data_IF_811755172302
#
_entry.id   IF_811755172302
#
_cell.length_a   1.000
_cell.length_b   1.000
_cell.length_c   1.000
_cell.angle_alpha   90.00
_cell.angle_beta   90.00
_cell.angle_gamma   90.00
#
_symmetry.space_group_name_H-M   'P 1'
#
loop_
_entity.id
_entity.type
_entity.pdbx_description
1 polymer ?
#
# COMPACT_ATOMS: atom_id res chain seq x y z
N UNK A 1 21.82 19.42 -1.89
CA UNK A 1 21.82 21.12 -2.57
C UNK A 1 21.77 20.97 -0.84
N UNK A 2 22.29 22.52 -0.42
CA UNK A 2 21.84 23.31 0.79
C UNK A 2 20.79 24.11 1.49
N UNK A 3 20.06 23.49 1.70
CA UNK A 3 18.96 24.00 2.62
C UNK A 3 19.32 24.83 3.44
N UNK A 4 19.35 26.17 4.15
CA UNK A 4 18.80 26.56 5.01
C UNK A 4 17.62 27.69 5.15
N UNK A 5 17.49 28.48 5.92
CA UNK A 5 16.03 29.66 6.64
C UNK A 5 16.31 30.77 5.10
N UNK A 6 17.48 30.65 4.35
CA UNK A 6 17.46 31.93 2.85
C UNK A 6 16.60 30.94 1.86
N UNK A 7 16.42 29.97 1.69
CA UNK A 7 16.23 28.70 1.24
C UNK A 7 14.43 28.19 1.07
N UNK A 8 13.78 29.27 1.63
CA UNK A 8 12.44 28.91 1.74
C UNK A 8 11.45 29.02 0.78
N UNK A 9 11.90 29.66 -0.24
CA UNK A 9 11.17 29.11 -1.51
C UNK A 9 11.31 28.18 -2.20
N UNK A 10 12.21 27.33 -2.03
CA UNK A 10 12.84 25.47 -2.31
C UNK A 10 11.46 24.87 -1.68
N UNK A 11 11.21 24.56 -0.52
CA UNK A 11 10.09 24.01 0.11
C UNK A 11 9.50 24.65 0.83
N UNK A 12 7.89 25.19 0.03
CA UNK A 12 6.88 26.13 0.37
C UNK A 12 5.97 25.71 1.59
N UNK A 13 6.16 24.28 1.47
CA UNK A 13 5.34 24.00 2.94
C UNK A 13 5.44 24.25 4.38
N UNK A 14 4.80 24.68 5.41
CA UNK A 14 5.94 25.50 6.28
C UNK A 14 5.34 24.51 7.19
N UNK A 15 4.74 23.32 7.42
CA UNK A 15 5.02 22.50 8.13
C UNK A 15 6.48 21.38 7.70
N UNK A 16 6.14 21.06 6.62
CA UNK A 16 7.59 20.20 6.06
C UNK A 16 8.61 20.94 5.96
N UNK A 17 9.11 22.39 6.09
CA UNK A 17 10.31 22.71 6.46
C UNK A 17 10.44 23.27 8.02
N UNK A 18 9.33 22.90 9.02
CA UNK A 18 9.41 22.89 10.33
C UNK A 18 10.11 21.48 10.45
N UNK A 19 9.48 20.28 9.97
CA UNK A 19 9.98 19.15 9.74
C UNK A 19 11.20 19.21 9.76
N UNK A 20 12.10 18.83 8.92
CA UNK A 20 13.39 19.45 8.52
C UNK A 20 13.97 19.88 9.29
N UNK A 21 13.92 21.27 9.85
CA UNK A 21 14.14 22.01 10.77
C UNK A 21 14.55 21.11 11.72
N UNK A 22 13.68 20.66 12.62
CA UNK A 22 13.44 19.97 13.65
C UNK A 22 14.49 18.61 13.72
N UNK A 23 14.22 18.09 12.34
CA UNK A 23 15.25 16.69 12.03
C UNK A 23 16.52 17.04 11.84
N UNK A 24 16.97 17.84 11.00
CA UNK A 24 18.24 18.62 10.80
C UNK A 24 18.99 20.17 10.86
N UNK A 25 18.56 20.39 11.54
CA UNK A 25 18.89 21.77 11.93
C UNK A 25 18.66 22.66 11.14
N UNK A 26 19.41 24.03 11.48
CA UNK A 26 19.05 25.22 10.20
C UNK A 26 19.75 25.57 9.38
N UNK A 27 20.31 24.15 8.83
CA UNK A 27 20.90 24.02 7.57
C UNK A 27 21.77 22.65 7.16
N UNK A 28 21.49 22.48 6.44
CA UNK A 28 21.56 20.83 5.96
C UNK A 28 22.09 20.52 4.68
N UNK A 29 22.81 19.93 4.24
CA UNK A 29 22.98 19.23 2.45
C UNK A 29 21.85 18.14 2.53
N UNK A 30 20.65 18.52 1.36
CA UNK A 30 19.60 17.22 1.00
C UNK A 30 20.76 15.60 0.58
N UNK A 31 22.12 16.23 0.13
CA UNK A 31 22.31 15.08 -0.36
C UNK A 31 23.32 13.84 0.92
N UNK A 32 23.01 14.45 2.35
CA UNK A 32 23.45 13.53 3.16
C UNK A 32 22.74 13.02 3.97
N UNK A 33 21.14 13.40 3.45
CA UNK A 33 20.20 12.61 4.18
C UNK A 33 19.29 11.02 3.28
N UNK A 34 19.40 10.58 3.97
CA UNK A 34 18.98 9.18 3.62
C UNK A 34 17.30 8.94 3.95
N UNK A 35 16.90 9.82 5.26
CA UNK A 35 15.72 9.36 5.64
C UNK A 35 15.06 10.61 6.03
N UNK A 36 13.72 10.37 6.00
CA UNK A 36 12.82 11.60 6.48
C UNK A 36 11.58 10.92 7.05
N UNK A 37 11.28 11.83 8.07
CA UNK A 37 10.40 11.48 8.87
C UNK A 37 9.20 12.65 9.30
N UNK A 38 8.08 12.77 8.30
CA UNK A 38 7.59 14.10 8.88
C UNK A 38 5.86 13.08 8.88
N UNK A 39 5.36 12.34 9.66
CA UNK A 39 4.23 11.81 9.63
C UNK A 39 3.49 13.19 10.57
N UNK A 40 1.68 12.59 10.32
CA UNK A 40 1.04 13.34 11.44
C UNK A 40 1.74 15.08 11.38
N UNK A 41 1.84 15.61 10.79
CA UNK A 41 2.39 17.43 10.93
C UNK A 41 1.31 18.08 10.59
N UNK A 42 0.83 17.69 9.94
CA UNK A 42 -0.91 18.35 8.93
C UNK A 42 0.24 19.16 7.76
N UNK A 43 0.90 18.45 7.01
CA UNK A 43 1.56 18.91 5.55
C UNK A 43 0.75 18.57 4.86
N UNK A 44 0.59 19.60 3.49
CA UNK A 44 -0.30 19.29 2.76
C UNK A 44 0.78 19.73 1.27
N UNK A 45 2.18 19.29 1.04
CA UNK A 45 2.92 19.64 0.16
C UNK A 45 4.53 18.97 0.31
N UNK A 46 4.82 18.26 0.15
CA UNK A 46 6.11 17.85 -0.08
C UNK A 46 7.16 18.57 -1.43
N UNK A 47 6.68 19.63 -1.77
CA UNK A 47 7.22 19.98 -2.90
C UNK A 47 9.01 20.03 -2.04
N UNK A 48 10.15 20.32 -2.80
CA UNK A 48 11.27 20.43 -2.44
C UNK A 48 11.83 18.86 -2.15
N UNK A 49 10.99 17.85 -1.76
CA UNK A 49 11.31 16.55 -1.78
C UNK A 49 12.28 15.85 -3.04
N UNK A 50 12.19 16.49 -4.22
CA UNK A 50 12.75 16.26 -4.84
C UNK A 50 14.63 16.77 -4.88
N UNK A 51 14.48 17.60 -4.55
CA UNK A 51 16.50 17.76 -3.74
C UNK A 51 16.86 16.51 -3.06
N UNK A 52 16.39 15.79 -2.49
CA UNK A 52 17.14 14.68 -1.82
C UNK A 52 17.63 13.39 -2.28
N UNK A 53 17.91 13.42 -4.08
CA UNK A 53 18.85 12.15 -4.70
C UNK A 53 18.98 10.92 -3.43
N UNK A 54 19.90 11.29 -2.54
CA UNK A 54 20.04 10.33 -1.82
C UNK A 54 19.06 9.36 -0.49
N UNK A 55 18.23 9.76 -0.75
CA UNK A 55 17.03 9.45 -0.04
C UNK A 55 16.43 8.03 -0.12
N UNK A 56 16.69 7.23 1.01
CA UNK A 56 16.60 5.59 0.77
C UNK A 56 15.13 5.16 1.95
N UNK A 57 14.46 6.13 2.51
CA UNK A 57 13.36 6.27 3.20
C UNK A 57 12.37 7.04 3.17
N UNK A 58 11.14 7.33 3.39
CA UNK A 58 10.39 8.64 3.36
C UNK A 58 8.88 7.87 4.47
N UNK A 59 8.64 8.72 5.26
CA UNK A 59 7.52 8.61 6.06
C UNK A 59 7.23 9.75 6.07
N UNK A 60 6.00 9.93 5.40
CA UNK A 60 4.76 11.07 5.32
C UNK A 60 3.28 10.69 5.87
N UNK A 61 3.48 9.82 6.73
CA UNK A 61 1.91 9.09 7.05
C UNK A 61 1.16 10.34 7.76
N UNK A 62 -0.26 9.86 7.86
CA UNK A 62 -1.45 10.58 8.44
C UNK A 62 -1.13 12.58 8.34
N UNK A 63 -1.40 12.51 6.83
CA UNK A 63 -1.16 13.92 6.06
C UNK A 63 -2.25 14.27 5.54
N UNK A 64 -2.73 15.47 4.54
CA UNK A 64 -2.95 16.17 3.63
C UNK A 64 -2.70 15.96 2.28
N UNK A 65 -1.40 15.61 2.02
CA UNK A 65 -1.24 15.23 0.61
C UNK A 65 -2.34 14.60 -0.19
N UNK A 66 -2.18 15.84 -1.08
CA UNK A 66 -3.35 14.94 -2.74
C UNK A 66 -2.29 14.59 -3.67
N UNK A 67 -0.66 14.97 -3.72
CA UNK A 67 -0.05 14.90 -4.27
C UNK A 67 1.10 14.32 -3.56
N UNK A 68 2.00 13.30 -4.19
CA UNK A 68 3.37 12.97 -3.97
C UNK A 68 4.65 12.48 -4.99
N UNK A 69 5.12 13.65 -5.64
CA UNK A 69 6.20 13.61 -6.86
C UNK A 69 7.83 12.99 -6.13
N UNK A 70 7.77 11.22 -6.06
CA UNK A 70 9.46 10.85 -5.87
C UNK A 70 10.29 10.75 -7.03
N UNK A 71 9.86 11.05 -8.12
CA UNK A 71 10.35 10.76 -9.66
C UNK A 71 11.97 11.06 -9.24
N UNK A 72 12.39 11.86 -8.25
CA UNK A 72 14.05 12.34 -8.36
C UNK A 72 14.15 11.18 -7.34
N UNK A 73 13.69 10.68 -6.48
CA UNK A 73 14.25 10.09 -5.39
C UNK A 73 14.52 8.59 -5.97
N UNK A 74 15.11 8.23 -6.48
CA UNK A 74 15.25 7.04 -7.50
C UNK A 74 15.89 5.48 -6.54
N UNK A 75 16.39 6.44 -5.06
CA UNK A 75 17.05 5.27 -4.45
C UNK A 75 16.45 4.67 -3.19
N UNK A 76 14.81 5.54 -3.25
CA UNK A 76 13.87 4.90 -2.14
C UNK A 76 13.79 3.63 -2.03
N UNK A 77 14.04 2.55 -1.22
CA UNK A 77 13.50 1.50 -0.56
C UNK A 77 12.65 1.09 0.43
N UNK A 78 12.06 2.26 1.08
CA UNK A 78 10.89 2.46 2.04
C UNK A 78 9.74 3.65 1.75
N UNK A 79 8.60 3.78 1.57
CA UNK A 79 7.78 4.81 1.00
C UNK A 79 6.40 4.05 1.98
N UNK A 80 6.43 5.12 2.85
CA UNK A 80 5.05 5.04 3.92
C UNK A 80 4.36 6.79 3.91
N UNK A 81 3.69 6.43 2.73
CA UNK A 81 2.48 7.85 2.65
C UNK A 81 1.33 7.12 2.60
N UNK A 82 0.78 6.30 3.73
CA UNK A 82 -0.26 6.18 3.91
C UNK A 82 -1.47 7.46 5.03
N UNK A 83 -2.47 7.03 5.12
CA UNK A 83 -3.25 7.80 5.47
C UNK A 83 -3.36 9.54 5.18
N UNK A 84 -3.56 9.70 3.99
CA UNK A 84 -3.16 10.97 2.91
C UNK A 84 -4.44 10.96 2.25
N UNK A 85 -4.63 11.64 1.20
CA UNK A 85 -5.86 12.23 0.15
C UNK A 85 -4.98 12.09 -1.28
N UNK A 86 -4.32 10.88 -1.73
CA UNK A 86 -3.52 10.79 -3.14
C UNK A 86 -4.36 10.09 -3.76
N UNK A 87 -5.17 10.63 -5.00
CA UNK A 87 -5.63 10.01 -5.73
C UNK A 87 -4.99 9.49 -6.76
N UNK A 88 -3.73 9.66 -6.89
CA UNK A 88 -2.25 8.87 -7.96
C UNK A 88 -1.22 8.80 -7.06
N UNK A 89 -0.77 7.93 -7.20
CA UNK A 89 0.74 7.52 -6.98
C UNK A 89 1.74 6.84 -8.02
N UNK A 90 2.62 7.41 -8.24
CA UNK A 90 3.43 7.14 -9.43
C UNK A 90 4.78 6.58 -8.62
N UNK A 91 5.00 5.17 -8.80
CA UNK A 91 6.20 4.46 -8.32
C UNK A 91 7.60 4.19 -9.38
N UNK A 92 7.02 3.95 -11.00
CA UNK A 92 7.81 3.75 -11.69
C UNK A 92 9.19 3.80 -12.13
N UNK A 93 9.92 4.81 -11.62
CA UNK A 93 10.94 4.81 -11.59
C UNK A 93 11.69 4.65 -10.24
N UNK A 94 11.22 4.18 -9.08
CA UNK A 94 11.76 3.99 -7.94
C UNK A 94 12.04 2.46 -7.75
N UNK A 95 12.92 1.78 -8.70
CA UNK A 95 12.97 0.51 -8.79
C UNK A 95 13.45 0.08 -7.49
N UNK A 96 14.10 0.22 -6.64
CA UNK A 96 14.60 -0.22 -5.34
C UNK A 96 13.79 -0.03 -4.59
N UNK A 97 11.84 -0.18 -4.60
CA UNK A 97 11.44 0.14 -3.46
C UNK A 97 11.73 -1.59 -3.24
N UNK A 98 11.30 -1.20 -1.95
CA UNK A 98 11.13 -2.88 -1.20
C UNK A 98 9.72 -2.97 0.07
N UNK A 99 9.59 -1.56 0.21
CA UNK A 99 8.39 -1.75 1.02
C UNK A 99 7.62 -0.52 0.84
N UNK A 100 6.46 -0.59 0.29
CA UNK A 100 5.24 0.65 0.01
C UNK A 100 4.01 0.17 1.04
N UNK A 101 3.81 1.59 1.23
CA UNK A 101 2.37 1.38 1.90
C UNK A 101 2.36 2.66 1.35
N UNK A 102 0.56 2.47 1.20
CA UNK A 102 -0.17 3.77 0.72
C UNK A 102 -1.13 3.28 1.13
N UNK A 103 -2.16 2.97 1.88
CA UNK A 103 -3.43 2.61 2.71
C UNK A 103 -3.70 3.76 3.09
N UNK A 104 -5.37 3.76 2.85
CA UNK A 104 -6.17 5.07 3.33
C UNK A 104 -5.72 6.43 2.77
N UNK A 105 -6.17 5.89 1.37
CA UNK A 105 -5.87 7.08 -0.05
C UNK A 105 -7.10 7.11 -0.80
N UNK A 106 -7.01 7.80 -1.73
CA UNK A 106 -7.93 7.63 -2.51
C UNK A 106 -7.91 7.04 -3.84
N UNK A 107 -6.64 6.10 -4.28
CA UNK A 107 -5.98 5.88 -5.26
C UNK A 107 -7.15 4.59 -6.29
N UNK A 108 -7.12 5.34 -7.62
CA UNK A 108 -8.03 4.69 -8.35
C UNK A 108 -7.49 3.72 -8.84
N UNK A 109 -5.60 3.47 -9.31
CA UNK A 109 -5.49 2.03 -9.74
C UNK A 109 -4.14 2.45 -8.97
N UNK A 110 -2.70 1.35 -9.05
CA UNK A 110 -1.51 1.65 -8.57
C UNK A 110 -0.41 0.56 -9.47
N UNK A 111 -0.11 1.19 -10.43
CA UNK A 111 1.04 0.50 -10.93
C UNK A 111 2.83 0.15 -10.37
N UNK A 112 2.31 -1.23 -10.04
CA UNK A 112 3.77 -1.83 -9.41
C UNK A 112 4.61 -2.42 -10.10
N UNK A 113 4.49 -2.59 -11.42
CA UNK A 113 4.79 -3.13 -12.40
C UNK A 113 6.72 -2.97 -12.55
N UNK A 114 6.97 -2.13 -12.42
CA UNK A 114 8.17 -1.92 -12.61
C UNK A 114 9.37 -1.63 -10.97
N UNK A 115 8.88 -2.68 -9.76
CA UNK A 115 9.26 -2.47 -8.83
C UNK A 115 9.22 -3.92 -8.48
N UNK A 116 10.03 -4.95 -8.90
CA UNK A 116 10.34 -6.41 -8.72
C UNK A 116 11.18 -6.34 -7.55
N UNK A 117 12.15 -5.89 -7.05
CA UNK A 117 12.60 -5.63 -5.23
C UNK A 117 11.16 -5.81 -4.60
N UNK A 118 10.27 -5.54 -4.55
CA UNK A 118 8.73 -4.92 -3.60
C UNK A 118 8.72 -6.34 -2.55
N UNK A 119 8.59 -6.07 -1.57
CA UNK A 119 8.49 -7.51 -0.57
C UNK A 119 7.36 -7.45 0.08
N UNK A 120 7.25 -5.86 0.48
CA UNK A 120 5.56 -5.66 1.39
C UNK A 120 5.11 -4.46 0.61
N UNK A 121 3.74 -4.94 0.18
CA UNK A 121 3.24 -3.81 -0.40
C UNK A 121 1.79 -4.00 0.60
N UNK A 122 1.03 -2.33 1.06
CA UNK A 122 0.20 -2.25 1.96
C UNK A 122 -0.57 -1.18 1.00
N UNK A 123 -1.55 -1.30 0.69
CA UNK A 123 -2.63 -0.61 -0.82
C UNK A 123 -4.49 -0.43 0.01
N UNK A 124 -4.23 -0.93 1.51
CA UNK A 124 -5.70 -1.35 1.76
C UNK A 124 -6.34 0.11 1.81
N UNK A 125 -7.20 -0.02 2.02
CA UNK A 125 -8.76 1.26 2.30
C UNK A 125 -8.65 2.31 1.22
N UNK A 126 -8.18 2.09 0.16
CA UNK A 126 -8.37 3.22 -1.04
C UNK A 126 -9.68 3.26 -1.57
N UNK A 127 -11.15 3.09 -0.90
CA UNK A 127 -12.26 3.12 -1.94
C UNK A 127 -13.04 4.01 -0.97
N UNK A 128 -12.55 5.45 -0.77
CA UNK A 128 -13.43 5.84 -0.45
C UNK A 128 -14.90 6.13 -0.92
N UNK A 129 -15.81 5.71 -0.42
CA UNK A 129 -17.77 6.35 -0.43
C UNK A 129 -17.64 7.63 -0.36
N UNK A 130 -17.58 8.54 -1.11
CA UNK A 130 -18.05 10.08 -0.52
C UNK A 130 -19.53 9.76 -0.36
N UNK A 131 -19.79 10.73 1.10
CA UNK A 131 -21.05 11.06 1.91
C UNK A 131 -21.70 12.13 1.11
N UNK A 132 -22.56 12.56 0.17
CA UNK A 132 -23.39 13.25 -0.44
C UNK A 132 -24.27 13.60 0.07
N UNK A 133 -24.42 14.87 0.63
CA UNK A 133 -25.80 15.14 1.31
C UNK A 133 -26.78 15.52 0.27
N UNK A 134 -27.97 15.31 -0.04
CA UNK A 134 -28.57 15.95 -1.06
C UNK A 134 -30.39 16.32 -0.50
N UNK A 135 -30.83 16.87 0.16
CA UNK A 135 -31.97 17.46 0.65
C UNK A 135 -32.16 16.54 1.68
N UNK A 136 -31.07 16.42 2.73
CA UNK A 136 -31.22 16.30 4.05
C UNK A 136 -31.14 14.41 3.97
N UNK A 137 -31.29 14.14 2.79
CA UNK A 137 -30.88 12.40 2.79
C UNK A 137 -29.35 12.24 2.74
N UNK A 138 -28.70 11.25 3.84
CA UNK A 138 -27.75 10.81 3.67
C UNK A 138 -27.40 9.61 2.15
N UNK A 139 -27.08 9.93 1.01
CA UNK A 139 -27.14 9.20 0.05
C UNK A 139 -25.37 9.19 -0.36
N UNK A 140 -25.51 7.15 0.24
CA UNK A 140 -24.05 6.72 -0.10
C UNK A 140 -23.99 6.57 -1.84
N UNK A 141 -23.26 7.48 -2.13
CA UNK A 141 -22.96 7.67 -3.84
C UNK A 141 -21.42 7.35 -3.95
N UNK A 142 -20.61 6.70 -4.84
CA UNK A 142 -19.43 6.42 -5.23
C UNK A 142 -19.71 6.43 -6.73
N UNK A 143 -19.98 8.13 -7.35
CA UNK A 143 -19.98 8.37 -8.65
C UNK A 143 -18.60 8.35 -9.48
N UNK A 144 -17.32 7.93 -9.22
CA UNK A 144 -16.30 8.29 -9.31
C UNK A 144 -15.88 6.82 -8.95
N UNK A 145 -16.10 6.29 -8.11
CA UNK A 145 -15.75 4.81 -7.83
C UNK A 145 -13.87 4.83 -7.48
N UNK A 146 -13.42 5.43 -6.29
CA UNK A 146 -12.03 5.33 -5.66
C UNK A 146 -11.99 4.05 -5.52
N UNK A 147 -10.66 3.28 -5.10
CA UNK A 147 -10.31 2.08 -5.14
C UNK A 147 -10.07 1.50 -6.31
N UNK A 148 -8.38 0.81 -6.29
CA UNK A 148 -8.16 -0.05 -6.90
C UNK A 148 -8.65 -1.09 -7.80
N UNK A 149 -9.20 -1.02 -9.10
CA UNK A 149 -9.72 -2.38 -9.28
C UNK A 149 -9.10 -3.48 -9.94
N UNK A 150 -7.93 -3.08 -10.33
CA UNK A 150 -6.89 -3.93 -10.94
C UNK A 150 -5.80 -3.76 -10.34
N UNK A 151 -4.85 -5.00 -9.43
CA UNK A 151 -3.56 -4.92 -9.56
C UNK A 151 -2.93 -5.94 -9.68
N UNK A 152 -1.74 -5.75 -10.62
CA UNK A 152 -1.61 -6.70 -11.31
C UNK A 152 0.69 -7.06 -10.37
N UNK A 153 0.40 -8.02 -9.59
CA UNK A 153 1.27 -8.38 -9.08
C UNK A 153 2.51 -9.59 -9.81
N UNK A 154 2.47 -9.59 -10.91
CA UNK A 154 2.89 -10.70 -11.66
C UNK A 154 4.29 -10.29 -11.98
N UNK A 155 4.55 -9.18 -11.48
CA UNK A 155 6.27 -8.40 -12.00
C UNK A 155 6.71 -8.37 -10.75
N UNK A 156 6.46 -8.77 -9.67
CA UNK A 156 6.78 -8.60 -8.39
C UNK A 156 7.06 -10.12 -7.62
N UNK A 157 8.15 -10.91 -8.21
CA UNK A 157 8.11 -12.23 -7.71
C UNK A 157 8.53 -12.44 -6.38
N UNK A 158 9.38 -10.90 -5.57
CA UNK A 158 9.97 -10.91 -4.17
C UNK A 158 8.80 -10.54 -3.72
N UNK A 159 7.56 -10.44 -3.82
CA UNK A 159 5.96 -10.04 -2.77
C UNK A 159 6.44 -11.10 -1.64
N UNK A 160 5.90 -10.59 -0.42
CA UNK A 160 5.87 -11.45 1.17
C UNK A 160 4.97 -11.22 1.44
N UNK A 161 4.39 -10.05 1.79
CA UNK A 161 3.30 -9.57 2.29
C UNK A 161 3.03 -8.86 1.46
N UNK A 162 1.16 -8.77 0.80
CA UNK A 162 0.31 -8.38 0.16
C UNK A 162 -0.90 -7.84 1.10
N UNK A 163 -1.57 -6.86 1.49
CA UNK A 163 -2.69 -5.95 2.33
C UNK A 163 -3.24 -4.93 0.79
N UNK A 164 -4.36 -4.98 0.62
CA UNK A 164 -4.68 -5.26 -0.72
C UNK A 164 -6.39 -5.16 -0.36
N UNK A 165 -6.75 -5.38 1.05
CA UNK A 165 -8.06 -5.23 1.40
C UNK A 165 -8.73 -4.17 1.75
N UNK A 166 -10.10 -3.70 1.24
CA UNK A 166 -10.99 -2.51 1.21
C UNK A 166 -10.57 -2.08 -0.37
N UNK A 167 -10.52 -2.47 -1.65
CA UNK A 167 -10.45 -2.35 -2.71
C UNK A 167 -11.97 -2.62 -3.97
N UNK A 168 -11.91 -2.01 -5.11
CA UNK A 168 -12.62 -2.56 -5.61
C UNK A 168 -11.60 -3.91 -6.68
N UNK A 169 -10.77 -4.55 -6.50
CA UNK A 169 -10.16 -5.67 -7.04
C UNK A 169 -11.09 -6.85 -7.27
N UNK A 170 -11.21 -6.77 -8.88
CA UNK A 170 -11.59 -7.74 -9.30
C UNK A 170 -11.13 -9.28 -9.82
N UNK A 171 -9.57 -9.09 -9.97
CA UNK A 171 -9.34 -10.02 -10.25
C UNK A 171 -7.43 -9.83 -9.62
N UNK A 172 -6.99 -10.95 -8.96
CA UNK A 172 -5.74 -11.08 -8.40
C UNK A 172 -4.95 -12.23 -8.52
N UNK A 173 -3.92 -11.89 -9.50
CA UNK A 173 -2.81 -13.29 -10.07
C UNK A 173 -1.89 -13.04 -9.02
N UNK A 174 -1.79 -14.17 -8.78
CA UNK A 174 -0.86 -14.27 -7.82
C UNK A 174 0.18 -15.72 -7.96
N UNK A 175 0.32 -16.04 -9.81
CA UNK A 175 1.00 -16.95 -10.15
C UNK A 175 2.57 -16.77 -10.03
N UNK A 176 3.00 -15.58 -9.83
CA UNK A 176 4.56 -15.62 -9.92
C UNK A 176 4.85 -14.79 -8.19
N UNK A 177 3.97 -14.82 -7.75
CA UNK A 177 4.58 -14.42 -6.26
C UNK A 177 4.71 -15.88 -4.95
N UNK A 178 5.32 -16.86 -5.91
CA UNK A 178 6.28 -17.64 -4.66
C UNK A 178 6.37 -17.29 -3.29
N UNK A 179 6.93 -16.63 -3.02
CA UNK A 179 6.99 -15.88 -1.72
C UNK A 179 6.48 -15.60 -0.56
N UNK A 180 5.24 -15.35 -1.06
CA UNK A 180 3.99 -14.62 -0.12
C UNK A 180 3.77 -15.39 0.60
N UNK A 181 3.86 -15.07 1.90
CA UNK A 181 3.83 -15.28 3.06
C UNK A 181 2.00 -14.83 4.06
N UNK A 182 1.96 -13.55 3.61
CA UNK A 182 0.82 -13.13 4.18
C UNK A 182 -0.03 -12.42 2.85
N UNK A 183 -1.45 -12.71 2.72
CA UNK A 183 -2.20 -12.12 2.23
C UNK A 183 -3.39 -11.56 2.73
N UNK A 184 -3.80 -10.04 3.14
CA UNK A 184 -5.04 -9.50 3.15
C UNK A 184 -5.65 -9.19 1.87
N UNK A 185 -6.58 -9.79 1.59
CA UNK A 185 -7.21 -9.19 0.40
C UNK A 185 -8.90 -8.87 0.44
N UNK A 186 -9.31 -8.90 1.79
CA UNK A 186 -10.39 -8.47 2.44
C UNK A 186 -11.31 -7.55 1.77
N UNK A 187 -12.77 -7.62 1.46
CA UNK A 187 -13.97 -6.99 1.28
C UNK A 187 -13.12 -5.89 -0.37
N UNK A 188 -13.03 -6.90 -1.51
CA UNK A 188 -12.74 -6.79 -2.65
C UNK A 188 -14.22 -7.74 -3.52
N UNK A 189 -13.78 -7.26 -4.83
CA UNK A 189 -14.76 -8.07 -5.90
C UNK A 189 -14.31 -9.34 -6.73
N UNK A 190 -13.08 -9.93 -5.62
CA UNK A 190 -12.53 -11.26 -6.48
C UNK A 190 -13.64 -12.17 -6.45
N UNK A 191 -13.62 -12.89 -7.39
CA UNK A 191 -14.64 -13.97 -7.62
C UNK A 191 -13.56 -15.53 -7.55
N UNK A 192 -12.70 -15.42 -8.04
CA UNK A 192 -11.81 -16.71 -8.12
C UNK A 192 -10.21 -16.40 -7.44
N UNK A 193 -9.79 -17.00 -6.48
CA UNK A 193 -8.63 -16.29 -5.75
C UNK A 193 -7.72 -18.17 -6.10
N UNK A 194 -6.27 -17.92 -6.55
CA UNK A 194 -5.82 -18.84 -6.53
C UNK A 194 -4.44 -18.29 -5.95
N UNK A 195 -4.23 -19.13 -4.98
CA UNK A 195 -3.36 -18.96 -3.39
C UNK A 195 -2.58 -20.23 -3.90
N UNK A 196 -2.35 -21.01 -4.40
CA UNK A 196 -1.59 -22.69 -4.59
C UNK A 196 -0.31 -22.43 -4.96
N UNK A 197 -0.03 -21.49 -5.15
CA UNK A 197 1.48 -21.75 -5.67
C UNK A 197 2.70 -20.46 -4.99
N UNK A 198 1.54 -19.83 -3.52
CA UNK A 198 2.34 -19.26 -2.92
C UNK A 198 2.81 -19.94 -1.67
N UNK A 199 3.51 -19.51 -0.53
CA UNK A 199 3.89 -19.78 0.61
C UNK A 199 3.03 -19.48 2.10
N UNK A 200 1.25 -19.19 1.90
CA UNK A 200 1.13 -18.47 3.11
C UNK A 200 0.97 -19.98 3.85
N UNK A 201 1.08 -21.06 3.85
CA UNK A 201 0.36 -22.45 5.08
C UNK A 201 2.19 -22.39 5.98
N UNK A 202 3.10 -20.95 5.78
CA UNK A 202 3.90 -21.37 6.84
C UNK A 202 3.79 -20.25 7.72
N UNK A 203 4.76 -20.26 8.94
CA UNK A 203 4.91 -19.71 10.22
C UNK A 203 5.19 -18.09 9.80
N UNK A 204 4.43 -17.27 10.08
CA UNK A 204 4.75 -15.67 9.85
C UNK A 204 5.14 -14.90 11.07
N UNK A 205 6.82 -14.86 10.66
CA UNK A 205 7.46 -14.05 11.86
C UNK A 205 6.64 -12.50 12.24
N UNK A 206 6.72 -12.84 13.54
CA UNK A 206 5.92 -11.36 14.02
C UNK A 206 6.93 -10.42 13.31
N UNK A 207 7.76 -10.50 12.83
CA UNK A 207 8.64 -9.28 12.65
C UNK A 207 7.99 -8.75 11.15
N UNK A 208 7.22 -9.32 10.68
CA UNK A 208 6.63 -9.14 9.12
C UNK A 208 5.52 -8.98 8.99
N UNK A 209 4.63 -9.76 9.66
CA UNK A 209 3.03 -9.14 10.31
C UNK A 209 2.72 -9.18 11.42
N UNK A 210 1.66 -8.24 12.08
CA UNK A 210 1.04 -8.06 13.11
C UNK A 210 -0.19 -8.82 13.10
N UNK A 211 -0.92 -10.03 12.20
CA UNK A 211 -1.74 -11.19 11.85
C UNK A 211 -1.05 -12.30 12.23
N UNK A 212 -2.05 -13.09 12.94
CA UNK A 212 -1.89 -14.57 13.61
C UNK A 212 -2.39 -15.46 12.08
N UNK A 213 -3.08 -15.11 11.34
CA UNK A 213 -3.77 -15.55 9.66
C UNK A 213 -3.13 -15.05 8.72
N UNK A 214 -2.52 -16.14 7.79
CA UNK A 214 -1.74 -15.84 6.67
C UNK A 214 -2.71 -15.42 5.55
N UNK A 215 -3.90 -15.81 5.78
CA UNK A 215 -4.87 -15.16 4.32
C UNK A 215 -5.89 -14.93 5.23
N UNK A 216 -6.60 -13.70 4.65
CA UNK A 216 -7.50 -13.37 4.96
C UNK A 216 -8.75 -12.92 3.67
N UNK A 217 -9.30 -13.42 2.95
CA UNK A 217 -10.35 -13.09 2.02
C UNK A 217 -11.49 -13.35 2.26
N UNK A 218 -12.08 -12.54 3.31
CA UNK A 218 -13.50 -12.30 3.68
C UNK A 218 -14.20 -11.11 2.84
N UNK A 219 -14.48 -11.47 1.64
CA UNK A 219 -15.28 -10.92 0.68
C UNK A 219 -16.73 -11.84 0.40
N UNK A 220 -17.89 -11.01 0.22
CA UNK A 220 -18.97 -11.57 -0.68
C UNK A 220 -18.93 -12.06 -1.89
N UNK A 221 -18.04 -11.99 -3.01
CA UNK A 221 -18.13 -12.18 -4.24
C UNK A 221 -17.40 -13.56 -4.70
N UNK A 222 -16.26 -13.83 -3.63
CA UNK A 222 -15.37 -15.12 -3.66
C UNK A 222 -16.59 -16.33 -3.63
N UNK A 223 -16.46 -17.18 -4.81
CA UNK A 223 -16.80 -18.01 -5.57
C UNK A 223 -16.22 -19.77 -5.20
N UNK A 224 -14.68 -19.40 -5.30
CA UNK A 224 -13.94 -20.20 -5.75
C UNK A 224 -12.65 -19.55 -5.06
N UNK A 225 -11.69 -20.75 -4.31
CA UNK A 225 -10.42 -20.88 -3.65
C UNK A 225 -9.32 -21.97 -3.88
N UNK A 226 -8.47 -21.62 -4.67
CA UNK A 226 -7.91 -22.84 -4.82
C UNK A 226 -6.45 -22.41 -4.07
N UNK A 227 -6.58 -23.90 -2.93
CA UNK A 227 -5.25 -23.56 -2.45
C UNK A 227 -4.33 -24.92 -2.70
N UNK A 228 -2.85 -24.89 -2.22
CA UNK A 228 -2.18 -26.16 -2.37
C UNK A 228 -2.74 -27.27 -1.54
N UNK A 229 -2.68 -28.29 -2.48
CA UNK A 229 -2.71 -29.56 -2.00
C UNK A 229 -2.15 -29.93 -0.38
N UNK A 230 -2.11 -30.79 0.52
CA UNK A 230 -2.27 -30.83 1.95
C UNK A 230 -1.91 -29.60 3.14
N UNK A 231 -2.39 -28.00 2.15
CA UNK A 231 -2.97 -26.85 3.14
C UNK A 231 -3.70 -27.31 4.48
N UNK A 232 -3.35 -26.94 5.40
CA UNK A 232 -4.04 -26.50 6.61
C UNK A 232 -3.88 -25.35 7.28
N UNK A 233 -4.43 -24.10 6.59
CA UNK A 233 -4.40 -22.87 6.86
C UNK A 233 -5.16 -22.68 8.45
N UNK A 234 -4.68 -21.77 9.07
CA UNK A 234 -5.42 -21.84 10.51
C UNK A 234 -6.45 -20.45 10.01
N UNK A 235 -7.86 -21.20 10.39
CA UNK A 235 -9.01 -20.30 10.27
C UNK A 235 -9.57 -20.84 9.31
N UNK A 236 -8.69 -21.79 8.06
CA UNK A 236 -9.61 -22.53 6.65
C UNK A 236 -9.36 -23.71 7.02
N UNK A 237 -11.00 -24.49 7.05
CA UNK A 237 -10.98 -25.89 6.80
C UNK A 237 -12.43 -26.01 6.16
N UNK A 238 -12.58 -27.78 5.58
CA UNK A 238 -13.81 -28.24 5.31
C UNK A 238 -14.67 -27.83 6.41
N UNK A 239 -14.35 -27.64 7.63
CA UNK A 239 -15.84 -27.73 8.80
C UNK A 239 -16.53 -26.30 9.22
N UNK A 240 -15.87 -25.53 9.03
CA UNK A 240 -15.64 -23.96 9.43
C UNK A 240 -14.54 -22.94 8.94
N UNK A 241 -15.25 -22.40 7.92
CA UNK A 241 -14.44 -21.19 7.08
C UNK A 241 -14.07 -20.30 8.08
N UNK A 242 -13.39 -19.34 9.47
CA UNK A 242 -13.67 -18.53 9.72
C UNK A 242 -13.02 -17.16 8.99
N UNK A 243 -12.14 -17.22 7.47
CA UNK A 243 -11.45 -16.65 7.02
C UNK A 243 -11.97 -16.25 6.06
N UNK A 244 -12.89 -16.80 5.66
CA UNK A 244 -13.62 -16.94 3.88
C UNK A 244 -14.80 -16.74 4.27
N UNK A 245 -15.57 -16.17 2.89
CA UNK A 245 -16.93 -16.48 3.12
C UNK A 245 -17.61 -17.98 2.95
N UNK A 246 -18.63 -17.89 3.57
CA UNK A 246 -19.39 -19.19 3.98
C UNK A 246 -20.00 -20.63 2.75
N UNK A 247 -20.12 -19.11 1.10
CA UNK A 247 -20.16 -20.18 0.03
C UNK A 247 -19.17 -20.03 -1.03
N UNK A 248 -17.88 -20.33 -0.09
CA UNK A 248 -17.03 -20.15 -1.28
C UNK A 248 -16.50 -21.80 -1.36
N UNK A 249 -16.76 -22.21 -2.54
CA UNK A 249 -15.87 -23.43 -2.77
C UNK A 249 -14.57 -23.76 -2.71
N UNK A 250 -14.12 -24.44 -1.76
CA UNK A 250 -12.42 -24.62 -1.23
C UNK A 250 -11.96 -26.16 -2.60
N UNK A 251 -11.40 -25.32 -3.46
CA UNK A 251 -10.43 -26.20 -4.35
C UNK A 251 -8.86 -26.70 -4.36
N UNK A 252 -8.44 -27.70 -4.59
CA UNK A 252 -6.92 -27.61 -4.51
C UNK A 252 -6.42 -28.15 -5.88
N UNK A 253 -5.00 -27.56 -5.70
CA UNK A 253 -4.41 -28.03 -6.88
C UNK A 253 -3.19 -28.71 -6.66
#
# INVERSE_FOLDING_TARGET
MIISESSNWVIKDSAFRQALHDEFGATFNTKDIKGIRCDGMDISSLSGIEYFENLEWLSCSHNSLTTLDISQNLKLINLDCGENRLSELNVRNNRALRYLYCYNNDLNNLDISNNPELEVLECYDNAHLQIESIYGVMIRRNPYGTGIRVLDTTNNPKLKVLKCSSNEITSLNLSKNYQLLHLDCDDNRIEILDVSTTQLNHYIPKTIVYSDYPLQCKMASLKTLYLKKDWRLKGINDASPVCIASNTQILYK
#
